data_IF_873420100110
#
_entry.id   IF_873420100110
#
_cell.length_a   1.000
_cell.length_b   1.000
_cell.length_c   1.000
_cell.angle_alpha   90.00
_cell.angle_beta   90.00
_cell.angle_gamma   90.00
#
_symmetry.space_group_name_H-M   'P 1'
#
loop_
_entity.id
_entity.type
_entity.pdbx_description
1 polymer ?
#
# COMPACT_ATOMS: atom_id res chain seq x y z
N UNK A 1 18.06 4.15 35.03
CA UNK A 1 18.72 4.24 33.66
C UNK A 1 17.55 3.54 32.31
N UNK A 2 16.58 4.53 31.75
CA UNK A 2 15.78 3.86 31.44
C UNK A 2 16.11 3.88 29.81
N UNK A 3 15.83 2.85 29.37
CA UNK A 3 15.91 2.79 27.75
C UNK A 3 15.11 2.54 27.15
N UNK A 4 14.34 3.99 26.65
CA UNK A 4 13.16 4.33 25.85
C UNK A 4 13.37 3.19 24.60
N UNK A 5 12.88 1.68 24.51
CA UNK A 5 12.31 1.16 23.53
C UNK A 5 11.45 1.98 22.42
N UNK A 6 11.83 2.74 21.35
CA UNK A 6 11.49 3.02 20.40
C UNK A 6 11.10 2.12 19.34
N UNK A 7 9.96 1.44 19.37
CA UNK A 7 9.51 0.56 18.67
C UNK A 7 9.42 0.78 17.33
N UNK A 8 10.76 0.85 16.71
CA UNK A 8 10.96 1.36 15.22
C UNK A 8 9.05 0.80 14.59
N UNK A 9 8.58 1.59 14.45
CA UNK A 9 7.26 1.66 13.20
C UNK A 9 8.04 1.03 12.24
N UNK A 10 7.50 0.34 11.10
CA UNK A 10 7.55 0.24 10.50
C UNK A 10 6.66 1.17 9.13
N UNK A 11 7.45 2.24 8.70
CA UNK A 11 6.75 3.39 8.21
C UNK A 11 5.91 2.76 6.87
N UNK A 12 5.33 2.28 6.83
CA UNK A 12 4.42 1.70 5.54
C UNK A 12 3.09 1.95 5.95
N UNK A 13 2.37 2.53 5.02
CA UNK A 13 0.86 3.22 4.99
C UNK A 13 0.26 1.52 4.45
N UNK A 14 -0.52 1.30 4.74
CA UNK A 14 -1.74 0.11 4.12
C UNK A 14 -2.35 0.93 3.77
N UNK A 15 -2.65 0.43 2.17
CA UNK A 15 -4.05 0.34 1.48
C UNK A 15 -4.86 -0.61 1.31
N UNK A 16 -6.20 -0.22 1.25
CA UNK A 16 -7.48 -1.42 1.28
C UNK A 16 -8.58 -0.81 0.39
N UNK A 17 -9.20 -1.88 -0.31
CA UNK A 17 -10.06 -1.85 -1.26
C UNK A 17 -11.15 -2.08 -0.57
N UNK A 18 -12.32 -1.20 -0.59
CA UNK A 18 -13.45 -1.84 -0.36
C UNK A 18 -14.70 -1.42 -1.42
N UNK A 19 -14.03 -1.70 -2.80
CA UNK A 19 -15.23 -1.81 -3.44
C UNK A 19 -15.93 -2.99 -3.81
N UNK A 20 -17.10 -3.40 -3.45
CA UNK A 20 -18.31 -4.33 -2.88
C UNK A 20 -18.35 -5.14 -3.98
N UNK A 21 -18.32 -4.46 -5.60
CA UNK A 21 -18.53 -5.02 -6.82
C UNK A 21 -16.87 -5.44 -7.51
N UNK A 22 -15.64 -5.49 -6.91
CA UNK A 22 -14.59 -5.92 -7.17
C UNK A 22 -14.56 -7.08 -7.19
N UNK A 23 -13.66 -7.90 -8.28
CA UNK A 23 -13.09 -8.94 -8.01
C UNK A 23 -12.82 -9.71 -6.66
N UNK A 24 -12.04 -8.99 -5.97
CA UNK A 24 -10.96 -9.12 -4.51
C UNK A 24 -11.74 -7.81 -3.46
N UNK A 25 -12.37 -7.83 -2.96
CA UNK A 25 -13.45 -7.10 -1.67
C UNK A 25 -12.09 -7.02 -0.69
N UNK A 26 -11.80 -6.28 -0.03
CA UNK A 26 -10.94 -6.40 1.25
C UNK A 26 -9.46 -6.42 0.48
N UNK A 27 -9.39 -6.45 -0.76
CA UNK A 27 -7.46 -6.73 -0.95
C UNK A 27 -6.86 -5.90 -0.49
N UNK A 28 -5.68 -6.38 0.06
CA UNK A 28 -4.85 -4.69 0.74
C UNK A 28 -3.23 -5.15 0.63
N UNK A 29 -2.45 -3.88 0.17
CA UNK A 29 -1.15 -3.83 0.11
C UNK A 29 -0.66 -2.96 0.79
N UNK A 30 0.62 -3.18 1.36
CA UNK A 30 1.49 -1.63 2.07
C UNK A 30 2.16 -0.64 0.94
N UNK A 31 2.45 0.26 1.23
CA UNK A 31 4.01 0.66 0.64
C UNK A 31 4.03 1.60 1.54
N UNK A 32 5.44 2.12 1.02
CA UNK A 32 6.13 3.08 1.49
C UNK A 32 5.92 4.91 0.94
N UNK A 33 5.90 5.77 2.08
CA UNK A 33 5.00 6.98 2.25
C UNK A 33 5.40 7.64 0.85
N UNK A 34 6.41 7.50 0.38
CA UNK A 34 6.77 8.28 -1.02
C UNK A 34 5.66 7.73 -1.98
N UNK A 35 5.25 6.76 -2.25
CA UNK A 35 4.04 6.33 -3.28
C UNK A 35 3.03 6.21 -2.82
N UNK A 36 2.71 7.27 -1.98
CA UNK A 36 0.98 7.81 -1.77
C UNK A 36 0.35 8.58 -2.98
N UNK A 37 1.26 9.63 -3.35
CA UNK A 37 1.14 10.49 -4.43
C UNK A 37 0.46 9.85 -6.07
N UNK A 38 2.00 9.06 -6.13
CA UNK A 38 1.85 8.38 -7.53
C UNK A 38 0.51 7.26 -7.41
N UNK A 39 0.46 6.72 -6.41
CA UNK A 39 -0.54 5.32 -6.60
C UNK A 39 -2.05 5.94 -6.41
N UNK A 40 -2.15 7.10 -5.55
CA UNK A 40 -3.32 7.91 -5.57
C UNK A 40 -4.12 8.97 -7.06
N UNK A 41 -2.71 9.21 -7.74
CA UNK A 41 -3.01 10.10 -8.74
C UNK A 41 -3.10 8.88 -9.84
N UNK A 42 -2.38 7.23 -10.03
CA UNK A 42 -2.95 6.18 -10.91
C UNK A 42 -4.16 5.97 -10.35
N UNK A 43 -4.46 5.45 -9.10
CA UNK A 43 -6.33 5.09 -9.34
C UNK A 43 -7.39 6.13 -9.77
N UNK A 44 -6.97 8.08 -9.56
CA UNK A 44 -7.73 8.43 -9.86
C UNK A 44 -8.13 8.84 -11.10
N UNK A 45 -7.07 8.60 -11.87
CA UNK A 45 -7.34 8.36 -13.72
C UNK A 45 -7.60 7.45 -14.38
N UNK A 46 -7.52 5.74 -13.30
CA UNK A 46 -7.96 4.53 -14.03
C UNK A 46 -6.48 4.50 -14.69
N UNK A 47 -5.58 4.62 -14.62
CA UNK A 47 -4.03 4.38 -15.24
C UNK A 47 -3.51 2.84 -14.73
N UNK A 48 -4.11 2.57 -13.60
CA UNK A 48 -3.96 1.06 -13.60
C UNK A 48 -5.04 0.92 -12.21
N UNK A 49 -4.84 -0.58 -12.08
CA UNK A 49 -5.88 -1.14 -11.44
C UNK A 49 -5.75 -0.95 -9.64
N UNK A 50 -6.10 -0.95 -8.62
CA UNK A 50 -5.90 -1.54 -7.27
C UNK A 50 -5.07 -2.81 -7.19
N UNK A 51 -5.51 -4.04 -8.17
CA UNK A 51 -4.81 -5.18 -7.72
C UNK A 51 -3.36 -5.17 -8.44
N UNK A 52 -2.99 -4.60 -9.48
CA UNK A 52 -1.97 -4.38 -10.16
C UNK A 52 -1.06 -3.63 -8.99
N UNK A 53 -0.71 -2.53 -7.90
CA UNK A 53 -0.35 -2.60 -7.06
C UNK A 53 -0.21 -3.64 -6.37
N UNK A 54 -0.93 -4.23 -6.07
CA UNK A 54 -0.77 -5.27 -4.85
C UNK A 54 0.07 -6.67 -5.38
N UNK A 55 -0.28 -6.88 -6.75
CA UNK A 55 0.84 -8.31 -7.46
C UNK A 55 2.22 -7.24 -7.38
N UNK A 56 2.20 -5.70 -7.94
CA UNK A 56 3.76 -5.39 -7.58
C UNK A 56 4.63 -5.30 -6.42
N UNK A 57 3.73 -5.15 -5.58
CA UNK A 57 3.93 -5.08 -4.04
C UNK A 57 4.88 -6.26 -3.91
N UNK A 58 6.31 -6.35 -3.47
CA UNK A 58 7.55 -6.99 -3.02
C UNK A 58 7.11 -8.20 -2.32
N UNK A 59 7.85 -9.49 -1.85
CA UNK A 59 7.51 -10.92 -1.02
C UNK A 59 6.93 -10.19 0.31
N UNK A 60 7.44 -8.90 0.90
CA UNK A 60 6.59 -8.86 2.60
C UNK A 60 5.51 -7.79 2.21
N UNK A 61 5.04 -7.58 0.78
CA UNK A 61 3.52 -6.65 0.28
C UNK A 61 3.71 -5.56 0.75
N UNK A 62 5.34 -5.00 0.33
CA UNK A 62 5.01 -3.73 0.82
C UNK A 62 5.26 -3.33 -0.76
N UNK A 63 4.78 -2.46 -1.40
CA UNK A 63 5.18 -1.39 -3.07
C UNK A 63 6.04 -0.15 -2.49
N UNK A 64 6.62 -0.64 -2.99
CA UNK A 64 8.07 0.91 -3.20
C UNK A 64 7.97 1.29 -4.54
N UNK A 65 7.63 0.75 -5.54
CA UNK A 65 7.19 1.72 -6.91
C UNK A 65 7.55 0.64 -7.73
N UNK A 66 7.55 1.20 -9.43
CA UNK A 66 7.73 0.44 -10.49
C UNK A 66 9.43 1.14 -10.74
#
# INVERSE_FOLDING_TARGET
MWKSGQTTRDGTISFLDLHEFGEEVGRTFRAIPQEIEPITANLSIANMDFSDFADYADADGIFRGL
#
